data_IF_569819278981
#
_entry.id   IF_569819278981
#
_cell.length_a   1.000
_cell.length_b   1.000
_cell.length_c   1.000
_cell.angle_alpha   90.00
_cell.angle_beta   90.00
_cell.angle_gamma   90.00
#
_symmetry.space_group_name_H-M   'P 1'
#
loop_
_entity.id
_entity.type
_entity.pdbx_description
1 polymer ?
#
# COMPACT_ATOMS: atom_id res chain seq x y z
N UNK A 1 -6.88 -1.54 -44.00
CA UNK A 1 -7.67 -1.73 -42.69
C UNK A 1 -8.05 -0.78 -42.23
N UNK A 2 -9.50 -0.76 -42.00
CA UNK A 2 -9.39 1.29 -41.52
C UNK A 2 -9.62 1.06 -39.72
N UNK A 3 -9.02 1.51 -39.38
CA UNK A 3 -8.59 1.85 -37.96
C UNK A 3 -10.00 1.95 -37.05
N UNK A 4 -10.36 2.53 -37.44
CA UNK A 4 -11.53 3.59 -37.00
C UNK A 4 -12.66 2.34 -36.53
N UNK A 5 -12.73 1.41 -37.57
CA UNK A 5 -13.67 -0.02 -37.45
C UNK A 5 -12.79 -0.59 -36.81
N UNK A 6 -11.85 -0.89 -36.24
CA UNK A 6 -11.15 -1.87 -35.26
C UNK A 6 -11.65 -1.67 -34.40
N UNK A 7 -11.29 0.42 -33.77
CA UNK A 7 -11.27 0.85 -33.20
C UNK A 7 -12.93 0.33 -31.99
N UNK A 8 -14.02 0.80 -32.87
CA UNK A 8 -14.98 0.28 -32.65
C UNK A 8 -15.28 -1.25 -32.18
N UNK A 9 -15.01 -2.36 -32.97
CA UNK A 9 -14.83 -3.53 -32.56
C UNK A 9 -14.38 -3.96 -31.25
N UNK A 10 -13.44 -3.35 -31.12
CA UNK A 10 -12.34 -3.75 -29.57
C UNK A 10 -13.02 -3.05 -28.60
N UNK A 11 -14.23 -1.81 -28.65
CA UNK A 11 -14.30 -1.04 -27.64
C UNK A 11 -15.48 -1.88 -27.33
N UNK A 12 -16.25 -2.41 -28.14
CA UNK A 12 -17.66 -3.23 -27.94
C UNK A 12 -17.31 -4.69 -27.66
N UNK A 13 -16.00 -5.33 -28.31
CA UNK A 13 -15.47 -6.40 -27.19
C UNK A 13 -15.13 -6.36 -25.58
N UNK A 14 -14.76 -4.78 -25.65
CA UNK A 14 -14.35 -4.60 -23.84
C UNK A 14 -15.73 -4.18 -23.26
N UNK A 15 -16.86 -4.29 -23.71
CA UNK A 15 -17.95 -2.88 -23.28
C UNK A 15 -17.82 -3.40 -21.50
N UNK A 16 -18.42 -4.94 -21.42
CA UNK A 16 -18.46 -5.63 -20.05
C UNK A 16 -17.97 -5.43 -19.36
N UNK A 17 -16.38 -5.66 -19.57
CA UNK A 17 -14.89 -4.89 -18.68
C UNK A 17 -15.46 -3.53 -18.26
N UNK A 18 -15.32 -2.70 -19.32
CA UNK A 18 -15.40 -1.48 -18.86
C UNK A 18 -16.24 -0.76 -17.75
N UNK A 19 -17.64 -1.34 -18.28
CA UNK A 19 -18.90 -1.47 -17.46
C UNK A 19 -18.63 -1.46 -15.98
N UNK A 20 -17.62 -2.64 -15.58
CA UNK A 20 -16.97 -3.14 -14.37
C UNK A 20 -16.22 -2.12 -13.85
N UNK A 21 -15.31 -1.94 -14.50
CA UNK A 21 -14.23 -0.75 -14.27
C UNK A 21 -15.12 0.51 -13.54
N UNK A 22 -15.58 0.91 -14.73
CA UNK A 22 -16.10 2.34 -14.38
C UNK A 22 -17.16 2.57 -13.03
N UNK A 23 -17.63 1.12 -12.85
CA UNK A 23 -18.30 1.16 -11.57
C UNK A 23 -17.79 1.29 -10.14
N UNK A 24 -16.47 0.48 -10.57
CA UNK A 24 -15.38 0.91 -9.59
C UNK A 24 -14.79 2.00 -9.41
N UNK A 25 -14.28 2.56 -10.42
CA UNK A 25 -13.94 3.73 -10.61
C UNK A 25 -14.94 4.71 -9.84
N UNK A 26 -16.48 4.54 -10.28
CA UNK A 26 -17.48 5.88 -9.80
C UNK A 26 -17.43 5.62 -7.83
N UNK A 27 -17.04 4.65 -7.66
CA UNK A 27 -17.35 4.10 -6.11
C UNK A 27 -16.15 4.62 -5.12
N UNK A 28 -15.34 4.40 -6.03
CA UNK A 28 -13.63 4.88 -5.49
C UNK A 28 -13.40 6.81 -5.45
N UNK A 29 -13.85 7.41 -7.05
CA UNK A 29 -14.57 8.96 -6.51
C UNK A 29 -14.99 8.73 -5.46
N UNK A 30 -16.41 8.80 -5.31
CA UNK A 30 -17.19 9.03 -4.53
C UNK A 30 -16.57 8.94 -3.11
N UNK A 31 -16.19 8.22 -2.85
CA UNK A 31 -15.77 7.62 -1.13
C UNK A 31 -14.68 9.06 -1.22
N UNK A 32 -13.80 9.36 -2.16
CA UNK A 32 -13.04 10.71 -2.19
C UNK A 32 -13.26 11.98 -1.73
N UNK A 33 -14.53 11.87 -2.68
CA UNK A 33 -15.41 13.06 -2.66
C UNK A 33 -15.64 13.77 -1.34
N UNK A 34 -16.40 12.68 -0.97
CA UNK A 34 -17.04 12.58 0.67
C UNK A 34 -16.11 13.01 1.39
N UNK A 35 -14.50 11.91 1.59
CA UNK A 35 -13.45 12.32 2.59
C UNK A 35 -13.19 14.07 1.98
N UNK A 36 -13.06 14.50 1.29
CA UNK A 36 -12.79 16.03 1.16
C UNK A 36 -13.97 17.24 1.43
N UNK A 37 -15.13 16.26 1.24
CA UNK A 37 -16.70 17.02 1.68
C UNK A 37 -16.36 16.79 3.05
N UNK A 38 -16.01 16.15 4.15
CA UNK A 38 -15.86 15.73 5.57
C UNK A 38 -14.48 16.55 6.12
N UNK A 39 -13.49 16.40 5.37
CA UNK A 39 -12.24 16.91 5.77
C UNK A 39 -12.90 18.91 5.83
N UNK A 40 -13.80 19.43 4.96
CA UNK A 40 -13.95 20.44 4.32
C UNK A 40 -12.83 21.31 4.03
N UNK A 41 -12.52 20.33 2.89
CA UNK A 41 -11.37 21.02 2.08
C UNK A 41 -11.74 22.06 0.82
N UNK A 42 -10.73 23.09 1.37
CA UNK A 42 -11.12 24.49 0.70
C UNK A 42 -9.99 25.16 -0.25
N UNK A 43 -9.88 25.95 -1.20
CA UNK A 43 -8.86 26.66 -1.77
C UNK A 43 -7.68 27.27 -0.31
N UNK A 44 -8.29 27.21 0.62
CA UNK A 44 -7.43 27.57 2.05
C UNK A 44 -6.61 26.65 2.24
N UNK A 45 -6.29 25.69 1.79
CA UNK A 45 -5.47 24.18 2.08
C UNK A 45 -4.75 24.44 1.14
N UNK A 46 -4.59 24.67 0.04
CA UNK A 46 -3.78 24.79 -1.17
C UNK A 46 -2.50 26.14 -1.17
N UNK A 47 -2.45 26.85 -0.32
CA UNK A 47 -1.83 27.83 0.16
C UNK A 47 -0.54 27.34 0.16
N UNK A 48 0.75 28.08 -0.12
CA UNK A 48 1.80 27.71 0.22
C UNK A 48 2.11 27.87 1.46
N UNK A 49 2.60 27.13 1.92
CA UNK A 49 3.88 27.23 3.00
C UNK A 49 5.04 27.20 3.50
N UNK A 50 5.92 27.66 4.51
CA UNK A 50 7.58 27.56 4.45
C UNK A 50 8.11 26.31 4.34
N UNK A 51 7.40 25.05 4.82
CA UNK A 51 7.62 23.81 4.17
C UNK A 51 8.31 22.93 5.86
N UNK A 52 8.53 24.18 7.14
CA UNK A 52 8.68 23.49 8.00
C UNK A 52 7.82 22.45 9.19
N UNK A 53 6.55 22.73 8.39
CA UNK A 53 6.02 22.09 9.34
C UNK A 53 5.23 22.64 10.28
N UNK A 54 5.40 23.95 10.92
CA UNK A 54 4.72 24.45 11.37
C UNK A 54 3.21 25.06 10.94
N UNK A 55 2.22 25.13 11.25
CA UNK A 55 1.06 25.61 10.54
C UNK A 55 0.75 25.68 8.85
N UNK A 56 1.19 24.22 9.01
CA UNK A 56 1.07 23.70 7.77
C UNK A 56 -0.33 23.04 7.51
N UNK A 57 -1.46 23.46 7.49
CA UNK A 57 -2.89 23.74 7.19
C UNK A 57 -3.22 23.02 5.85
N UNK A 58 -2.31 22.89 5.24
CA UNK A 58 -2.72 22.01 4.22
C UNK A 58 -1.71 20.64 4.02
N UNK A 59 -0.98 20.80 4.63
CA UNK A 59 -0.58 19.02 5.04
C UNK A 59 -1.31 18.08 6.19
N UNK A 60 -1.77 18.54 7.06
CA UNK A 60 -2.45 18.25 7.90
C UNK A 60 -3.79 18.00 7.13
N UNK A 61 -4.56 18.86 6.39
CA UNK A 61 -5.80 18.49 5.70
C UNK A 61 -5.53 17.40 5.04
N UNK A 62 -4.31 17.09 4.62
CA UNK A 62 -4.52 15.90 3.29
C UNK A 62 -3.96 14.40 4.14
N UNK A 63 -3.42 14.94 5.62
CA UNK A 63 -3.54 14.20 6.42
C UNK A 63 -5.19 13.18 6.35
N UNK A 64 -6.16 14.32 6.83
CA UNK A 64 -7.13 14.05 7.19
C UNK A 64 -7.86 13.44 6.55
N UNK A 65 -7.94 13.59 4.68
CA UNK A 65 -8.56 13.11 3.62
C UNK A 65 -8.21 12.09 3.37
N UNK A 66 -6.79 11.37 3.69
CA UNK A 66 -6.29 10.17 3.41
C UNK A 66 -6.94 9.19 4.33
N UNK A 67 -6.78 9.77 5.84
CA UNK A 67 -7.55 8.99 6.83
C UNK A 67 -8.86 8.78 6.58
N UNK A 68 -9.70 9.43 5.91
CA UNK A 68 -10.96 9.65 5.34
C UNK A 68 -11.40 8.45 4.72
N UNK A 69 -9.88 8.17 3.61
CA UNK A 69 -10.61 7.52 2.58
C UNK A 69 -10.28 6.49 2.47
N UNK A 70 -9.06 5.62 3.60
CA UNK A 70 -9.00 4.60 3.85
C UNK A 70 -9.37 4.19 5.32
N UNK A 71 -10.03 4.87 5.69
CA UNK A 71 -10.94 4.24 7.01
C UNK A 71 -10.09 4.20 8.25
N UNK A 72 -9.01 4.71 8.32
CA UNK A 72 -7.78 4.58 9.17
C UNK A 72 -8.16 5.98 10.18
N UNK A 73 -7.55 5.80 11.29
CA UNK A 73 -7.51 7.03 12.81
C UNK A 73 -6.30 7.96 11.80
N UNK A 74 -5.27 7.97 11.53
CA UNK A 74 -4.51 8.86 10.64
C UNK A 74 -3.58 8.21 9.87
N UNK A 75 -3.39 9.23 9.17
CA UNK A 75 -2.49 8.87 8.07
C UNK A 75 -1.40 10.07 8.03
N UNK A 76 -0.14 9.51 7.48
CA UNK A 76 0.89 10.38 7.21
C UNK A 76 1.38 10.27 5.67
N UNK A 77 1.36 11.87 5.05
CA UNK A 77 1.13 11.73 3.05
C UNK A 77 2.33 12.87 3.64
N UNK A 78 3.60 12.34 2.88
CA UNK A 78 5.19 13.69 2.89
C UNK A 78 5.54 13.09 1.87
N UNK A 79 5.77 14.44 1.25
CA UNK A 79 6.98 14.24 -0.18
C UNK A 79 8.26 13.52 -0.08
N UNK A 80 8.45 13.71 1.48
CA UNK A 80 9.72 13.07 1.88
C UNK A 80 9.94 11.02 1.21
N UNK A 81 8.60 10.70 1.42
CA UNK A 81 8.51 9.35 1.19
C UNK A 81 8.66 9.08 -0.28
N UNK A 82 9.66 9.12 -0.50
CA UNK A 82 10.35 9.12 -1.89
C UNK A 82 9.80 7.92 -2.94
N UNK A 83 9.83 6.91 -2.42
CA UNK A 83 8.73 5.53 -3.06
C UNK A 83 8.00 4.74 -2.00
N UNK A 84 7.59 3.90 -2.84
CA UNK A 84 6.67 3.08 -1.87
C UNK A 84 6.73 2.06 -1.12
N UNK A 85 8.35 1.85 -1.97
CA UNK A 85 9.40 0.77 -0.73
C UNK A 85 9.84 1.69 0.26
N UNK A 86 10.17 2.82 0.14
CA UNK A 86 10.65 3.84 1.56
C UNK A 86 9.60 4.01 2.37
N UNK A 87 8.06 3.73 2.20
CA UNK A 87 7.27 4.16 2.82
C UNK A 87 6.73 2.68 3.66
N UNK A 88 6.83 1.57 2.80
CA UNK A 88 6.85 0.09 3.43
C UNK A 88 8.18 -0.33 4.70
N UNK A 89 9.15 0.20 3.66
CA UNK A 89 10.47 0.33 4.51
C UNK A 89 10.27 0.70 5.84
N UNK A 90 10.29 1.95 6.29
CA UNK A 90 9.90 2.76 7.82
C UNK A 90 8.66 2.21 8.31
N UNK A 91 7.85 1.75 7.61
CA UNK A 91 6.70 0.97 8.73
C UNK A 91 7.16 0.07 9.18
N UNK A 92 8.11 -1.06 8.47
CA UNK A 92 8.61 -2.13 8.88
C UNK A 92 9.58 -2.05 9.97
N UNK A 93 10.49 -1.11 9.45
CA UNK A 93 11.70 -0.33 10.57
C UNK A 93 11.12 0.00 12.19
N UNK A 94 9.83 0.59 11.98
CA UNK A 94 9.40 1.42 13.58
C UNK A 94 8.42 0.28 14.00
N UNK A 95 7.71 -0.96 13.67
CA UNK A 95 7.22 -2.25 14.12
C UNK A 95 7.89 -3.20 14.60
N UNK A 96 8.92 -3.33 13.99
CA UNK A 96 10.14 -4.48 13.90
C UNK A 96 11.28 -4.50 14.72
N UNK A 97 11.52 -5.00 15.89
CA UNK A 97 12.60 -4.79 16.57
C UNK A 97 13.15 -6.40 16.42
N UNK A 98 14.85 -5.85 17.22
CA UNK A 98 15.58 -7.63 17.01
C UNK A 98 15.04 -8.67 17.49
N UNK A 99 14.49 -10.03 16.93
CA UNK A 99 14.11 -11.13 17.53
C UNK A 99 12.36 -11.09 16.88
N UNK A 100 12.16 -10.42 16.71
CA UNK A 100 10.31 -10.14 16.03
C UNK A 100 11.06 -11.01 14.75
N UNK A 101 9.34 -11.37 14.68
CA UNK A 101 8.95 -12.72 13.20
C UNK A 101 8.19 -11.59 12.25
N UNK A 102 8.58 -11.49 11.38
CA UNK A 102 7.75 -11.02 10.14
C UNK A 102 7.79 -12.27 8.94
N UNK A 103 6.14 -12.60 8.88
CA UNK A 103 5.81 -13.10 7.69
C UNK A 103 5.03 -12.99 6.70
N UNK A 104 5.68 -12.96 5.33
CA UNK A 104 4.69 -12.73 4.25
C UNK A 104 4.05 -13.50 3.90
N UNK A 105 2.57 -13.25 3.71
CA UNK A 105 1.54 -14.66 3.68
C UNK A 105 1.37 -14.57 2.06
N UNK A 106 2.02 -14.10 1.12
CA UNK A 106 2.19 -14.67 -0.60
C UNK A 106 3.04 -15.10 -1.10
N UNK A 107 4.17 -15.54 -0.35
CA UNK A 107 5.70 -16.00 -1.08
C UNK A 107 6.58 -14.80 -0.53
N UNK A 108 7.48 -14.63 -1.41
CA UNK A 108 8.69 -13.37 -1.53
C UNK A 108 7.61 -12.17 -2.13
N UNK A 109 8.41 -11.20 -1.58
CA UNK A 109 7.52 -9.65 -2.03
C UNK A 109 8.98 -9.42 -3.09
N UNK A 110 8.36 -8.11 -3.98
CA UNK A 110 8.97 -8.12 -4.98
C UNK A 110 10.42 -7.36 -4.80
N UNK A 111 10.65 -7.49 -5.57
CA UNK A 111 12.74 -7.37 -5.48
C UNK A 111 13.30 -6.51 -4.62
N UNK A 112 12.91 -5.30 -4.81
CA UNK A 112 13.03 -3.72 -3.72
C UNK A 112 13.05 -4.35 -2.18
N UNK A 113 12.23 -4.74 -1.58
CA UNK A 113 11.55 -5.48 -0.65
C UNK A 113 12.44 -6.26 0.00
N UNK A 114 12.60 -7.46 -0.82
CA UNK A 114 13.59 -8.63 -0.81
C UNK A 114 14.86 -8.13 -0.05
N UNK A 115 15.65 -7.01 -0.44
CA UNK A 115 16.16 -5.80 -0.21
C UNK A 115 16.84 -5.48 1.12
N UNK A 116 15.36 -4.79 1.31
CA UNK A 116 14.72 -4.13 2.71
C UNK A 116 14.74 -5.44 3.82
N UNK A 117 14.42 -6.45 3.70
CA UNK A 117 14.26 -7.74 4.21
C UNK A 117 15.55 -8.59 4.39
N UNK A 118 16.74 -8.37 3.31
CA UNK A 118 17.64 -8.59 3.49
C UNK A 118 17.50 -10.32 3.47
N UNK A 119 16.57 -11.02 3.53
CA UNK A 119 17.11 -12.70 3.42
C UNK A 119 17.53 -13.28 1.82
N UNK A 120 16.92 -12.46 0.49
CA UNK A 120 16.97 -12.94 -0.57
C UNK A 120 18.10 -12.30 -1.24
N UNK A 121 18.55 -11.30 -0.60
CA UNK A 121 19.78 -10.35 -0.62
C UNK A 121 20.54 -9.91 0.34
N UNK A 122 21.53 -10.04 0.51
CA UNK A 122 22.37 -9.67 1.73
C UNK A 122 22.20 -7.99 1.31
N UNK A 123 21.78 -7.32 2.57
CA UNK A 123 21.47 -5.59 2.21
C UNK A 123 22.56 -5.48 3.92
N UNK A 124 23.14 -4.22 4.00
CA UNK A 124 23.99 -3.73 5.42
C UNK A 124 22.75 -3.41 6.42
N UNK A 125 21.62 -2.66 5.62
CA UNK A 125 21.13 -2.14 6.44
C UNK A 125 19.48 -2.88 6.55
N UNK A 126 19.55 -3.75 6.50
CA UNK A 126 18.21 -5.33 6.17
C UNK A 126 17.66 -5.07 7.32
N UNK A 127 16.07 -5.58 7.98
CA UNK A 127 15.55 -6.05 8.70
C UNK A 127 16.49 -7.44 9.00
N UNK A 128 17.10 -8.17 8.30
CA UNK A 128 17.99 -9.43 8.71
C UNK A 128 19.36 -8.75 9.38
N UNK A 129 19.95 -7.93 8.95
CA UNK A 129 20.87 -7.27 9.93
C UNK A 129 20.49 -6.83 11.43
N UNK A 130 19.59 -6.25 11.29
CA UNK A 130 18.75 -5.92 12.47
C UNK A 130 18.36 -6.93 13.82
N UNK A 131 18.49 -8.00 13.16
CA UNK A 131 17.97 -9.41 13.84
C UNK A 131 16.60 -9.78 14.12
N UNK A 132 15.61 -9.23 12.66
CA UNK A 132 14.68 -9.81 12.27
C UNK A 132 14.56 -11.02 11.96
N UNK A 133 13.82 -11.73 12.52
CA UNK A 133 13.24 -13.23 11.86
C UNK A 133 12.05 -12.93 10.87
N UNK A 134 12.40 -13.73 9.59
CA UNK A 134 11.50 -13.44 8.37
C UNK A 134 10.92 -14.83 7.77
N UNK A 135 10.47 -14.80 7.50
CA UNK A 135 9.36 -16.41 7.01
C UNK A 135 8.43 -16.59 5.85
N UNK A 136 8.52 -17.05 4.99
CA UNK A 136 7.04 -16.98 3.90
C UNK A 136 6.19 -18.02 3.74
N UNK A 137 5.11 -17.48 3.48
CA UNK A 137 3.96 -18.61 3.05
C UNK A 137 3.52 -18.63 1.60
N UNK A 138 4.49 -19.52 0.99
CA UNK A 138 3.92 -18.96 -0.56
C UNK A 138 2.30 -19.56 -1.67
N UNK A 139 2.27 -19.19 -2.34
CA UNK A 139 0.82 -19.45 -2.58
C UNK A 139 0.59 -20.64 -3.54
N UNK A 140 -0.75 -20.96 -2.87
CA UNK A 140 -1.08 -22.68 -3.85
C UNK A 140 -1.94 -22.41 -4.73
N UNK A 141 -1.94 -22.97 -5.88
CA UNK A 141 -2.18 -22.85 -6.96
C UNK A 141 -2.93 -21.28 -7.27
N UNK A 142 -1.82 -20.42 -7.00
CA UNK A 142 -2.04 -18.92 -7.59
C UNK A 142 -2.98 -18.60 -6.80
N UNK A 143 -3.57 -19.13 -5.49
CA UNK A 143 -4.43 -18.37 -4.43
C UNK A 143 -3.84 -18.12 -2.86
N UNK A 144 -4.39 -17.97 -2.21
CA UNK A 144 -3.78 -17.54 -0.50
C UNK A 144 -3.79 -19.14 -0.11
N UNK A 145 -2.51 -19.58 0.23
CA UNK A 145 -2.98 -20.61 1.32
C UNK A 145 -3.66 -20.32 3.16
N UNK A 146 -4.78 -20.61 2.78
CA UNK A 146 -5.16 -19.84 4.13
C UNK A 146 -4.86 -20.88 5.29
N UNK A 147 -4.83 -22.32 5.25
CA UNK A 147 -4.23 -23.25 5.96
C UNK A 147 -3.07 -23.33 6.12
N UNK A 148 -1.99 -22.73 5.54
CA UNK A 148 -0.67 -22.95 5.86
C UNK A 148 -0.79 -21.23 6.53
N UNK A 149 -1.02 -20.16 6.19
CA UNK A 149 -1.48 -19.24 6.56
C UNK A 149 -1.98 -18.85 8.57
N UNK A 150 -2.74 -19.71 8.57
CA UNK A 150 -3.46 -19.89 9.77
C UNK A 150 -2.06 -20.67 10.83
N UNK A 151 -1.91 -22.00 9.91
CA UNK A 151 -0.88 -22.48 10.63
C UNK A 151 0.10 -21.71 11.03
N UNK A 152 0.96 -21.20 10.43
CA UNK A 152 1.97 -19.97 10.65
C UNK A 152 1.73 -18.91 11.56
N UNK A 153 0.51 -18.46 11.85
CA UNK A 153 0.34 -17.08 12.26
C UNK A 153 -0.05 -17.83 14.00
N UNK A 154 -0.61 -19.30 14.02
CA UNK A 154 -1.00 -19.49 15.28
C UNK A 154 0.24 -19.94 15.66
N UNK A 155 0.97 -20.59 15.03
CA UNK A 155 1.90 -21.57 16.15
C UNK A 155 3.14 -20.07 16.09
N UNK A 156 3.91 -20.07 14.87
CA UNK A 156 4.91 -18.81 15.20
C UNK A 156 4.59 -17.19 15.68
N UNK A 157 3.33 -16.92 15.71
CA UNK A 157 2.92 -15.88 16.45
C UNK A 157 3.71 -14.47 15.69
N UNK A 158 3.38 -14.19 14.84
CA UNK A 158 4.48 -13.26 13.70
C UNK A 158 4.08 -12.03 14.63
N UNK A 159 5.12 -11.08 14.66
CA UNK A 159 4.86 -9.66 15.28
C UNK A 159 4.27 -8.90 13.71
N UNK A 160 4.27 -8.78 12.77
CA UNK A 160 4.22 -8.40 11.60
C UNK A 160 3.70 -9.37 10.22
N UNK A 161 2.45 -9.52 9.49
CA UNK A 161 2.56 -9.62 8.87
C UNK A 161 2.33 -9.32 7.11
N UNK A 162 2.82 -9.68 6.28
CA UNK A 162 3.03 -8.40 4.83
C UNK A 162 2.09 -9.47 4.06
N UNK A 163 1.06 -8.79 3.06
CA UNK A 163 0.51 -9.04 2.40
C UNK A 163 0.48 -7.88 1.27
N UNK A 164 1.10 -8.44 -0.06
CA UNK A 164 1.56 -7.66 -1.25
C UNK A 164 0.75 -8.33 -2.37
N UNK A 165 0.43 -7.63 -2.95
CA UNK A 165 -0.41 -7.81 -4.54
C UNK A 165 0.02 -7.16 -5.46
#
# INVERSE_FOLDING_TARGET
>A
MDIEQIRREALKECAEQFELIDHTALKNTQKVLEAFKEARLSAYHFAGSSGYGYSDIGREKLDEVYAGVFKAEKAIVRPHFVSGTHALATVLCALLEKGDLLVSLIGAPYDTMQGVIGYARDSRNSLKTKGVYYEEVPLKDNTYDLEGIRRVVSERKPKVVLLQR
#
